data_IF_725723270910
#
_entry.id   IF_725723270910
#
_cell.length_a   1.000
_cell.length_b   1.000
_cell.length_c   1.000
_cell.angle_alpha   90.00
_cell.angle_beta   90.00
_cell.angle_gamma   90.00
#
_symmetry.space_group_name_H-M   'P 1'
#
loop_
_entity.id
_entity.type
_entity.pdbx_description
1 polymer ?
#
# COMPACT_ATOMS: atom_id res chain seq x y z
N UNK A 1 77.34 12.24 -1.61
CA UNK A 1 76.20 12.08 -2.11
C UNK A 1 75.51 11.70 -1.29
N UNK A 2 74.18 12.07 -0.89
CA UNK A 2 72.98 12.22 0.12
C UNK A 2 71.81 11.74 -0.37
N UNK A 3 71.30 10.33 -0.69
CA UNK A 3 70.02 9.39 -1.11
C UNK A 3 69.29 10.10 0.58
N UNK A 4 67.86 10.82 0.14
CA UNK A 4 66.51 11.45 0.47
C UNK A 4 66.08 10.59 0.25
N UNK A 5 65.35 9.58 1.37
CA UNK A 5 64.17 9.01 1.34
C UNK A 5 63.23 9.48 1.56
N UNK A 6 62.09 9.66 0.53
CA UNK A 6 60.65 9.64 0.78
C UNK A 6 59.88 8.63 0.69
N UNK A 7 59.74 8.92 2.10
CA UNK A 7 58.04 8.40 2.74
C UNK A 7 57.15 8.88 2.46
N UNK A 8 56.44 8.74 1.20
CA UNK A 8 54.96 8.64 1.15
C UNK A 8 54.03 8.52 1.99
N UNK A 9 53.69 8.99 2.89
CA UNK A 9 52.25 9.08 3.64
C UNK A 9 51.22 9.41 2.87
N UNK A 10 50.83 8.49 2.48
CA UNK A 10 49.54 7.86 1.58
C UNK A 10 48.20 8.32 3.30
N UNK A 11 47.45 9.52 3.34
CA UNK A 11 46.84 9.73 3.97
C UNK A 11 45.29 8.73 3.76
N UNK A 12 45.05 7.48 4.32
CA UNK A 12 43.98 6.32 4.05
C UNK A 12 42.56 7.39 4.77
N UNK A 13 41.74 7.91 3.70
CA UNK A 13 40.89 8.69 4.35
C UNK A 13 40.30 7.44 4.71
N UNK A 14 39.28 6.72 5.63
CA UNK A 14 38.63 5.60 6.41
C UNK A 14 36.98 6.65 5.78
N UNK A 15 36.35 6.36 4.99
CA UNK A 15 34.97 7.24 4.80
C UNK A 15 34.52 5.73 6.02
N UNK A 16 34.05 5.99 7.21
CA UNK A 16 33.29 5.17 7.97
C UNK A 16 31.95 5.23 7.39
N UNK A 17 31.37 4.85 6.67
CA UNK A 17 30.14 4.23 6.46
C UNK A 17 29.09 4.09 7.35
N UNK A 18 28.65 5.06 7.88
CA UNK A 18 27.99 4.39 9.47
C UNK A 18 26.63 4.18 8.62
N UNK A 19 26.58 2.84 7.87
CA UNK A 19 24.73 2.80 7.50
C UNK A 19 24.15 2.07 9.35
N UNK A 20 23.87 3.25 9.63
CA UNK A 20 22.66 3.20 10.94
C UNK A 20 21.56 2.34 9.76
N UNK A 21 21.33 0.93 10.39
CA UNK A 21 19.99 0.15 10.46
C UNK A 21 19.15 1.19 10.20
N UNK A 22 18.21 1.23 9.41
CA UNK A 22 17.07 2.28 9.74
C UNK A 22 15.93 1.49 10.52
N UNK A 23 15.66 2.16 11.76
CA UNK A 23 14.43 1.35 12.64
C UNK A 23 13.51 0.77 11.68
N UNK A 24 13.10 -0.24 11.70
CA UNK A 24 11.93 -0.85 11.02
C UNK A 24 10.63 -0.61 12.08
N UNK A 25 9.46 -0.53 11.37
CA UNK A 25 8.51 -0.50 11.43
C UNK A 25 7.03 -1.14 10.71
N UNK A 26 6.14 -1.36 11.28
CA UNK A 26 5.07 -1.82 10.58
C UNK A 26 4.18 -0.81 10.14
N UNK A 27 3.68 -0.66 8.84
CA UNK A 27 2.23 0.35 8.33
C UNK A 27 1.51 -0.90 8.04
N UNK A 28 0.31 -0.58 9.04
CA UNK A 28 -0.94 -1.55 9.18
C UNK A 28 -1.82 -0.91 8.75
N UNK A 29 -3.14 -1.36 8.08
CA UNK A 29 -4.24 -0.70 7.69
C UNK A 29 -5.28 -1.40 6.32
N UNK A 30 -6.23 -1.20 5.71
CA UNK A 30 -7.03 -1.56 5.52
C UNK A 30 -7.59 -0.90 4.02
N UNK A 31 -7.81 -1.56 2.89
CA UNK A 31 -8.49 -0.99 1.85
C UNK A 31 -9.77 -1.46 1.11
N UNK A 32 -10.59 -0.99 1.38
CA UNK A 32 -12.10 -1.13 0.83
C UNK A 32 -12.83 0.03 -0.50
N UNK A 33 -13.74 -0.34 -0.52
CA UNK A 33 -14.51 -0.04 -1.70
C UNK A 33 -16.27 0.43 -1.78
N UNK A 34 -16.85 1.28 -2.37
CA UNK A 34 -17.89 1.32 -1.95
C UNK A 34 -18.99 0.84 -3.33
N UNK A 35 -19.93 0.33 -3.18
CA UNK A 35 -21.15 -0.12 -4.29
C UNK A 35 -22.12 0.22 -4.07
N UNK A 36 -23.12 0.39 -4.91
CA UNK A 36 -24.58 0.12 -4.97
C UNK A 36 -25.11 -1.22 -5.32
N UNK A 37 -23.96 -2.48 -5.26
CA UNK A 37 -24.95 -3.55 -5.39
C UNK A 37 -25.31 -3.80 -3.92
N UNK A 38 -26.06 -5.23 -3.70
CA UNK A 38 -26.07 -5.68 -2.28
C UNK A 38 -25.41 -6.78 -2.22
N UNK A 39 -25.22 -6.86 -1.01
CA UNK A 39 -24.39 -7.55 -0.05
C UNK A 39 -24.45 -8.78 -0.40
N UNK A 40 -25.81 -9.29 -0.27
CA UNK A 40 -25.98 -10.73 -0.77
C UNK A 40 -25.26 -11.26 -2.24
N UNK A 41 -25.73 -10.36 -2.96
CA UNK A 41 -24.68 -10.42 -4.11
C UNK A 41 -23.19 -10.71 -4.32
N UNK A 42 -22.49 -9.77 -3.99
CA UNK A 42 -21.05 -9.97 -3.35
C UNK A 42 -20.63 -10.67 -2.54
N UNK A 43 -21.12 -10.91 -1.44
CA UNK A 43 -20.07 -12.07 -0.95
C UNK A 43 -20.88 -13.29 -1.77
N UNK A 44 -21.93 -13.81 -2.57
CA UNK A 44 -21.67 -14.25 -3.40
C UNK A 44 -20.83 -15.05 -4.48
N UNK A 45 -19.64 -13.45 -4.70
CA UNK A 45 -19.01 -13.51 -5.69
C UNK A 45 -17.38 -13.53 -4.57
N UNK A 46 -17.43 -13.69 -3.89
CA UNK A 46 -16.27 -13.58 -2.70
C UNK A 46 -15.68 -12.56 -1.95
N UNK A 47 -16.76 -11.54 -2.64
CA UNK A 47 -16.25 -9.73 -1.35
C UNK A 47 -16.84 -10.49 0.15
N UNK A 48 -15.90 -9.46 1.19
CA UNK A 48 -16.44 -9.53 2.23
C UNK A 48 -16.63 -8.50 2.04
N UNK A 49 -17.86 -7.67 3.15
CA UNK A 49 -18.99 -6.97 3.47
C UNK A 49 -18.27 -6.21 4.95
N UNK A 50 -18.42 -5.22 4.61
CA UNK A 50 -17.94 -4.17 6.12
C UNK A 50 -19.10 -3.24 6.62
N UNK A 51 -19.71 -2.97 5.54
CA UNK A 51 -20.75 -2.37 6.30
C UNK A 51 -21.73 -1.05 5.25
N UNK A 52 -22.90 -0.62 5.70
CA UNK A 52 -23.52 0.75 5.11
C UNK A 52 -22.88 2.00 5.50
N UNK A 53 -22.17 2.80 4.30
CA UNK A 53 -21.99 4.10 4.63
C UNK A 53 -23.13 4.94 4.11
N UNK A 54 -23.57 6.05 4.98
CA UNK A 54 -24.61 7.26 4.73
C UNK A 54 -23.83 8.11 3.79
N UNK A 55 -24.15 7.97 2.86
CA UNK A 55 -23.85 8.88 1.71
C UNK A 55 -24.68 10.33 2.30
N UNK A 56 -24.34 11.71 2.16
CA UNK A 56 -25.78 12.79 2.11
C UNK A 56 -26.29 13.07 1.23
N UNK A 57 -26.52 12.25 -0.22
CA UNK A 57 -27.38 12.01 -1.08
C UNK A 57 -28.07 10.84 -1.01
N UNK A 58 -28.21 10.27 0.47
CA UNK A 58 -28.89 9.10 0.35
C UNK A 58 -29.33 7.98 0.14
N UNK A 59 -28.19 7.53 -0.95
CA UNK A 59 -27.87 6.18 -1.86
C UNK A 59 -27.19 5.43 -0.81
N UNK A 60 -28.19 4.69 -0.75
CA UNK A 60 -27.75 3.09 0.27
C UNK A 60 -26.72 2.78 -0.29
N UNK A 61 -25.14 2.94 0.04
CA UNK A 61 -24.39 2.32 -0.73
C UNK A 61 -23.24 1.16 0.19
N UNK A 62 -23.27 -0.24 -0.17
CA UNK A 62 -22.18 -0.81 0.81
C UNK A 62 -20.98 -0.69 0.68
N UNK A 63 -20.55 -0.99 1.60
CA UNK A 63 -18.70 -0.97 1.76
C UNK A 63 -18.37 -2.32 1.56
N UNK A 64 -17.62 -2.32 0.91
CA UNK A 64 -17.11 -3.87 0.99
C UNK A 64 -15.40 -3.99 1.01
N UNK A 65 -14.58 -5.01 1.28
CA UNK A 65 -13.23 -4.86 1.25
C UNK A 65 -12.22 -5.23 -0.29
N UNK A 66 -11.54 -4.71 -0.47
CA UNK A 66 -10.54 -4.65 -1.94
C UNK A 66 -9.84 -5.89 -1.43
N UNK A 67 -9.98 -7.05 -1.17
CA UNK A 67 -9.53 -8.10 -1.36
C UNK A 67 -8.07 -8.16 -2.66
N UNK A 68 -7.14 -8.75 -2.18
CA UNK A 68 -6.60 -8.97 -3.69
C UNK A 68 -6.00 -7.62 -4.15
N UNK A 69 -5.65 -7.24 -3.32
CA UNK A 69 -5.18 -5.32 -3.92
C UNK A 69 -3.75 -5.09 -4.05
N UNK A 70 -2.95 -4.68 -4.66
CA UNK A 70 -1.77 -4.81 -4.54
C UNK A 70 -1.32 -3.69 -3.56
N UNK A 71 -0.97 -3.52 -2.48
CA UNK A 71 -0.27 -2.19 -1.80
C UNK A 71 1.52 -2.34 -1.98
N UNK A 72 2.05 -1.13 -2.47
CA UNK A 72 3.00 -0.41 -2.77
C UNK A 72 3.22 0.70 -1.37
N UNK A 73 4.43 0.48 -0.86
CA UNK A 73 4.55 1.32 0.33
C UNK A 73 6.06 2.50 -0.28
N UNK A 74 5.72 3.23 -1.14
CA UNK A 74 7.20 4.21 -1.27
C UNK A 74 7.49 4.92 -0.45
N UNK A 75 8.65 5.72 -0.06
CA UNK A 75 9.23 6.60 0.39
C UNK A 75 8.87 7.95 -0.63
N UNK A 76 9.33 9.27 0.01
CA UNK A 76 9.23 10.61 -0.33
C UNK A 76 9.59 10.97 -1.94
N UNK A 77 10.68 10.35 -1.88
CA UNK A 77 11.49 10.30 -3.28
C UNK A 77 11.02 9.00 -4.42
N UNK A 78 10.40 8.30 -3.91
CA UNK A 78 9.34 7.15 -4.71
C UNK A 78 10.28 5.93 -4.63
N UNK A 79 11.04 5.67 -3.67
CA UNK A 79 11.73 4.07 -3.95
C UNK A 79 11.09 3.43 -3.27
N UNK A 80 10.62 2.07 -3.64
CA UNK A 80 9.83 0.90 -3.32
C UNK A 80 10.48 0.69 -1.77
N UNK A 81 9.66 0.84 -0.66
CA UNK A 81 10.13 0.29 0.57
C UNK A 81 9.50 -0.76 0.64
N UNK A 82 8.14 -1.67 0.73
CA UNK A 82 7.79 -2.69 0.48
C UNK A 82 6.36 -2.76 -0.32
N UNK A 83 6.11 -4.06 -0.86
CA UNK A 83 4.87 -4.34 -1.53
C UNK A 83 4.17 -5.54 -0.91
N UNK A 84 2.62 -5.44 -1.07
CA UNK A 84 1.91 -6.80 -0.25
C UNK A 84 0.25 -6.40 -1.07
N UNK A 85 0.24 -7.91 -1.06
CA UNK A 85 -1.82 -8.29 -1.13
C UNK A 85 -2.47 -8.16 0.04
N UNK A 86 -3.56 -7.60 -0.21
CA UNK A 86 -4.74 -7.49 0.94
C UNK A 86 -5.07 -8.57 1.12
N UNK A 87 -5.53 -9.14 2.30
CA UNK A 87 -6.24 -10.16 2.58
C UNK A 87 -7.54 -10.47 1.99
N UNK A 88 -8.64 -11.02 2.75
CA UNK A 88 -10.15 -11.24 2.32
C UNK A 88 -10.72 -10.39 2.70
N UNK A 89 -10.18 -10.36 3.93
CA UNK A 89 -10.76 -8.73 4.85
C UNK A 89 -10.35 -7.31 4.30
N UNK A 90 -9.42 -7.02 3.18
CA UNK A 90 -8.35 -5.84 2.81
C UNK A 90 -7.80 -5.50 3.20
N UNK A 91 -6.66 -6.03 4.53
CA UNK A 91 -5.92 -5.87 5.34
C UNK A 91 -5.10 -6.24 4.42
N UNK A 92 -3.83 -5.23 5.55
CA UNK A 92 -2.40 -5.18 5.45
C UNK A 92 -1.77 -4.72 6.40
N UNK A 93 -0.26 -5.39 6.42
CA UNK A 93 0.49 -5.53 7.29
C UNK A 93 2.12 -5.48 6.89
N UNK A 94 2.90 -4.36 6.26
CA UNK A 94 4.20 -4.02 5.79
C UNK A 94 5.14 -3.26 6.80
N UNK A 95 5.78 -4.37 7.50
CA UNK A 95 7.32 -4.16 7.81
C UNK A 95 8.19 -3.34 6.58
N UNK A 96 8.86 -1.87 6.87
CA UNK A 96 9.29 -0.92 6.16
C UNK A 96 10.26 -0.57 7.01
N UNK A 97 11.35 0.09 6.42
CA UNK A 97 12.13 1.52 6.87
C UNK A 97 11.66 2.44 7.93
N UNK A 98 11.94 2.85 8.41
CA UNK A 98 11.41 4.53 9.01
C UNK A 98 11.43 5.44 8.49
N UNK A 99 10.45 6.22 7.59
CA UNK A 99 10.54 7.60 7.17
C UNK A 99 9.55 8.71 8.08
N UNK A 100 9.91 9.50 7.61
CA UNK A 100 8.50 10.74 8.01
C UNK A 100 7.54 10.75 7.48
N UNK A 101 7.59 10.23 6.10
CA UNK A 101 6.33 10.31 5.27
C UNK A 101 6.16 9.33 4.25
N UNK A 102 5.36 8.50 4.23
CA UNK A 102 4.96 7.15 2.92
C UNK A 102 3.99 7.61 1.92
N UNK A 103 4.02 7.24 1.21
CA UNK A 103 3.20 6.98 -0.45
C UNK A 103 2.89 5.57 -0.41
N UNK A 104 1.47 5.32 0.20
CA UNK A 104 0.70 4.07 0.05
C UNK A 104 -0.21 3.92 -1.30
N UNK A 105 0.33 3.43 -2.10
CA UNK A 105 -0.30 3.02 -3.79
C UNK A 105 -0.55 1.82 -3.52
N UNK A 106 -2.49 1.88 -3.73
CA UNK A 106 -2.93 0.85 -3.77
C UNK A 106 -3.68 0.53 -5.57
N UNK A 107 -2.95 -0.41 -5.65
CA UNK A 107 -3.84 -1.26 -7.42
C UNK A 107 -4.81 -2.09 -7.27
N UNK A 108 -6.10 -1.68 -7.52
CA UNK A 108 -7.43 -2.62 -7.67
C UNK A 108 -7.99 -2.48 -8.76
N UNK A 109 -8.23 -3.77 -9.40
CA UNK A 109 -8.78 -3.85 -10.57
C UNK A 109 -8.54 -2.88 -11.90
N UNK A 110 -6.82 -2.52 -11.43
CA UNK A 110 -6.69 -1.42 -12.69
C UNK A 110 -6.52 -0.07 -12.43
N UNK A 111 -7.09 -0.12 -11.48
CA UNK A 111 -7.33 1.68 -10.71
C UNK A 111 -5.93 1.65 -9.68
N UNK A 112 -5.46 3.05 -9.75
CA UNK A 112 -4.42 2.97 -8.40
C UNK A 112 -4.88 4.29 -7.69
N UNK A 113 -4.76 3.78 -6.53
CA UNK A 113 -5.15 5.01 -5.56
C UNK A 113 -4.43 5.86 -4.55
N UNK A 114 -3.53 6.60 -4.50
CA UNK A 114 -2.50 6.81 -3.56
C UNK A 114 -3.06 7.86 -2.01
N UNK A 115 -2.69 7.59 -1.48
CA UNK A 115 -2.58 7.93 0.23
C UNK A 115 -1.35 8.53 0.93
N UNK A 116 -0.96 9.32 1.21
CA UNK A 116 0.20 10.34 1.58
C UNK A 116 -0.03 9.88 3.38
N UNK A 117 0.98 9.39 3.87
CA UNK A 117 0.92 9.01 5.55
C UNK A 117 2.18 9.78 6.22
N UNK A 118 2.01 10.15 7.35
CA UNK A 118 2.85 11.03 7.67
C UNK A 118 3.24 10.09 9.57
N UNK A 119 4.51 9.64 9.66
CA UNK A 119 4.45 8.92 10.69
C UNK A 119 4.37 9.74 12.16
N UNK A 120 3.72 9.60 13.15
CA UNK A 120 3.13 8.31 14.05
C UNK A 120 2.03 7.69 13.30
N UNK A 121 1.27 8.45 12.24
CA UNK A 121 -0.27 8.34 11.95
C UNK A 121 -0.11 6.74 10.86
N UNK A 122 0.64 5.62 11.36
CA UNK A 122 0.98 4.69 10.30
C UNK A 122 0.31 3.32 10.55
N UNK A 123 -0.26 3.32 11.89
CA UNK A 123 -1.70 2.30 12.10
C UNK A 123 -2.94 2.51 11.89
N UNK A 124 -3.99 1.64 11.67
CA UNK A 124 -5.10 1.53 11.40
C UNK A 124 -5.64 2.01 9.90
N UNK A 125 -4.58 2.14 9.04
CA UNK A 125 -4.59 3.13 7.77
C UNK A 125 -5.79 2.88 6.71
N UNK A 126 -6.69 3.74 6.86
CA UNK A 126 -7.97 3.62 5.95
C UNK A 126 -7.96 3.92 4.56
N UNK A 127 -7.68 3.05 3.13
CA UNK A 127 -7.87 3.52 1.97
C UNK A 127 -9.43 3.44 1.28
N UNK A 128 -9.88 4.52 1.04
CA UNK A 128 -11.16 3.71 0.51
C UNK A 128 -10.48 4.12 -1.68
N UNK A 129 -10.72 3.16 -2.23
CA UNK A 129 -10.03 3.06 -3.68
C UNK A 129 -11.71 3.56 -4.36
N UNK A 130 -12.75 3.74 -4.00
CA UNK A 130 -13.52 4.24 -4.85
C UNK A 130 -14.72 3.55 -4.61
N UNK A 131 -15.47 4.18 -5.30
CA UNK A 131 -17.10 3.50 -5.85
C UNK A 131 -17.21 2.90 -7.23
N UNK A 132 -18.04 1.76 -7.17
CA UNK A 132 -17.82 0.54 -8.14
C UNK A 132 -19.36 0.23 -8.67
N UNK A 133 -20.28 0.80 -9.38
CA UNK A 133 -21.55 0.31 -9.87
C UNK A 133 -21.40 -1.22 -9.97
N UNK A 134 -22.78 -1.71 -10.51
CA UNK A 134 -22.76 -2.96 -11.16
C UNK A 134 -22.04 -3.34 -12.79
N UNK A 135 -22.02 -2.04 -13.49
CA UNK A 135 -20.93 -2.63 -14.70
C UNK A 135 -20.04 -2.39 -14.64
N UNK A 136 -19.19 -1.85 -13.58
CA UNK A 136 -17.67 -2.48 -13.54
C UNK A 136 -17.60 -3.36 -12.74
N UNK A 137 -18.03 -3.79 -11.96
CA UNK A 137 -18.25 -5.02 -10.80
C UNK A 137 -18.62 -6.22 -11.71
N UNK A 138 -19.05 -6.28 -12.75
CA UNK A 138 -19.72 -7.16 -14.00
C UNK A 138 -18.16 -7.83 -14.37
N UNK A 139 -17.89 -6.48 -15.30
CA UNK A 139 -16.84 -6.74 -16.20
C UNK A 139 -15.45 -7.54 -15.21
N UNK A 140 -15.43 -7.01 -13.83
CA UNK A 140 -14.25 -7.81 -13.10
C UNK A 140 -14.99 -9.16 -12.97
N UNK A 141 -16.02 -9.75 -13.02
CA UNK A 141 -16.53 -11.09 -12.34
C UNK A 141 -16.29 -11.74 -13.82
N UNK A 142 -16.63 -11.33 -14.75
CA UNK A 142 -16.88 -12.08 -16.05
C UNK A 142 -15.20 -12.05 -16.83
N UNK A 143 -14.38 -10.99 -16.10
CA UNK A 143 -13.01 -11.36 -16.70
C UNK A 143 -12.26 -12.60 -15.76
N UNK A 144 -12.71 -12.44 -14.38
CA UNK A 144 -12.09 -14.11 -13.52
C UNK A 144 -12.72 -14.95 -13.93
N UNK A 145 -13.91 -15.04 -14.75
CA UNK A 145 -14.59 -16.66 -14.87
C UNK A 145 -14.00 -17.41 -16.30
N UNK A 146 -12.91 -16.01 -17.29
CA UNK A 146 -12.40 -16.44 -18.11
C UNK A 146 -11.00 -16.60 -17.75
N UNK A 147 -10.49 -16.86 -16.95
CA UNK A 147 -9.41 -17.08 -16.55
C UNK A 147 -8.87 -18.71 -16.46
N UNK A 148 -9.75 -19.24 -16.14
CA UNK A 148 -10.08 -20.87 -15.98
C UNK A 148 -10.30 -21.80 -17.02
#
# INVERSE_FOLDING_TARGET
MRKLLFISLCLLVIFSFHNKAAAEITISGSSQFDSSLLEKYMKKHGYFYIGETDNEYALNVNTFAAKDAEIIIEDEQGAVLGTEMTDDEGRFDITVNREDVYKIIVKFHGLETVKIVKFPKIEDVMINVGYFDSNIIDRWLRTASLSY
#
